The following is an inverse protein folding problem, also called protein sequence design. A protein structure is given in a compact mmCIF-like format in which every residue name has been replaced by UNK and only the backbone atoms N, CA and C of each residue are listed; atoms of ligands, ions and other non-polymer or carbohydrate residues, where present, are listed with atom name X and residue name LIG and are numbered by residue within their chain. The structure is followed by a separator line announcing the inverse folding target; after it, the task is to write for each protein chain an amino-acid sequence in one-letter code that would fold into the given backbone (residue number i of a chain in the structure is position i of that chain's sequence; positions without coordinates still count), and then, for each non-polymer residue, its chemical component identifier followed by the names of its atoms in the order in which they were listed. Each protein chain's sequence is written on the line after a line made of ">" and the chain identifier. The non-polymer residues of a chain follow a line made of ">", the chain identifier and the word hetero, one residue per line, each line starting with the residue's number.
data_IF_639480245187
#
_entry.id   IF_639480245187
#
_cell.length_a   1.000
_cell.length_b   1.000
_cell.length_c   1.000
_cell.angle_alpha   90.00
_cell.angle_beta   90.00
_cell.angle_gamma   90.00
#
_symmetry.space_group_name_H-M   'P 1'
#
loop_
_entity.id
_entity.type
_entity.pdbx_description
1 polymer ?
#
# COMPACT_ATOMS: atom_id res chain seq x y z
N UNK A 1 -5.65 -5.68 -0.25
CA UNK A 1 -5.53 -6.32 -0.91
C UNK A 1 -4.80 -7.76 -0.20
N UNK A 2 -5.12 -8.98 -0.89
CA UNK A 2 -4.47 -10.19 -0.15
C UNK A 2 -3.01 -9.63 -0.70
N UNK A 3 -1.62 -10.52 0.21
CA UNK A 3 -0.37 -9.94 -0.16
C UNK A 3 0.98 -11.65 -0.53
N UNK A 4 0.50 -11.74 -1.65
CA UNK A 4 1.02 -13.54 -1.94
C UNK A 4 2.81 -13.01 -2.46
N UNK A 5 3.18 -12.21 -2.61
CA UNK A 5 4.81 -11.25 -2.54
C UNK A 5 5.17 -10.07 -2.16
N UNK A 6 6.11 -10.29 -1.76
CA UNK A 6 6.98 -8.56 -1.72
C UNK A 6 6.67 -7.65 -2.84
N UNK A 7 6.17 -7.70 -3.84
CA UNK A 7 5.78 -7.26 -4.79
C UNK A 7 4.65 -6.50 -5.51
N UNK A 8 3.55 -7.00 -4.98
CA UNK A 8 2.25 -7.12 -5.04
C UNK A 8 1.98 -5.49 -5.50
N UNK A 9 2.34 -4.59 -4.10
CA UNK A 9 2.29 -2.90 -4.44
C UNK A 9 3.15 -2.31 -5.67
N UNK A 10 4.06 -2.91 -6.12
CA UNK A 10 4.33 -2.44 -7.32
C UNK A 10 3.68 -2.92 -8.76
N UNK A 11 3.25 -4.30 -7.92
CA UNK A 11 2.11 -4.54 -9.23
C UNK A 11 1.07 -3.91 -9.74
N UNK A 12 0.24 -3.62 -8.27
CA UNK A 12 -0.90 -3.03 -8.39
C UNK A 12 -0.56 -1.39 -9.26
N UNK A 13 0.46 -1.40 -9.37
CA UNK A 13 0.71 0.18 -9.97
C UNK A 13 0.52 -0.06 -11.57
N UNK A 14 0.65 -1.16 -11.91
CA UNK A 14 0.09 -1.42 -13.33
C UNK A 14 -1.45 -1.33 -13.44
N UNK A 15 -2.28 -1.86 -12.26
CA UNK A 15 -3.86 -1.18 -12.64
C UNK A 15 -3.74 0.38 -12.17
N UNK A 16 -3.68 0.31 -11.53
CA UNK A 16 -3.52 1.89 -10.76
C UNK A 16 -3.50 3.07 -12.28
N UNK A 17 -2.41 2.42 -13.00
CA UNK A 17 -2.10 3.51 -14.07
C UNK A 17 -3.03 3.65 -15.18
N UNK A 18 -3.38 2.42 -15.73
CA UNK A 18 -4.55 2.51 -16.07
C UNK A 18 -6.00 2.82 -15.77
N UNK A 19 -6.48 2.46 -14.17
CA UNK A 19 -8.12 3.10 -14.39
C UNK A 19 -7.72 3.80 -13.11
N UNK A 20 -7.30 4.33 -12.42
CA UNK A 20 -6.62 5.77 -11.62
C UNK A 20 -5.46 6.11 -11.21
N UNK A 21 -4.88 7.17 -10.53
CA UNK A 21 -3.94 8.30 -10.56
C UNK A 21 -3.07 7.70 -9.29
N UNK A 22 -1.61 7.14 -9.93
CA UNK A 22 -0.46 6.59 -8.87
C UNK A 22 -0.57 7.59 -7.76
N UNK A 23 -0.22 9.30 -8.07
CA UNK A 23 -0.35 10.32 -7.14
C UNK A 23 -1.06 10.05 -6.17
N UNK A 24 -2.36 9.62 -6.11
CA UNK A 24 -3.09 9.17 -4.79
C UNK A 24 -2.60 7.97 -4.04
N UNK A 25 -1.91 7.24 -4.40
CA UNK A 25 -1.60 6.11 -3.96
C UNK A 25 -0.83 6.28 -2.29
N UNK A 26 -1.12 6.15 -1.34
CA UNK A 26 -0.69 5.75 -0.16
C UNK A 26 -0.84 4.60 -0.12
N UNK A 27 0.42 3.44 1.04
CA UNK A 27 0.45 2.15 1.48
C UNK A 27 1.08 2.29 2.92
N UNK A 28 0.17 1.78 3.36
CA UNK A 28 0.39 0.94 5.14
C UNK A 28 1.83 0.21 4.58
N UNK A 29 2.86 0.82 5.32
CA UNK A 29 4.16 0.32 5.47
C UNK A 29 5.11 0.01 6.88
N UNK A 30 5.49 -1.31 6.81
CA UNK A 30 6.83 -1.67 7.73
C UNK A 30 7.35 -0.61 8.17
N UNK A 31 7.61 -0.06 9.46
CA UNK A 31 8.10 1.04 10.07
C UNK A 31 9.90 1.00 9.77
N UNK A 32 10.67 0.15 9.59
CA UNK A 32 11.89 -0.63 9.31
C UNK A 32 12.06 -0.24 8.15
N UNK A 33 11.26 -0.26 7.07
CA UNK A 33 11.43 0.32 5.42
C UNK A 33 12.09 1.81 5.23
N UNK A 34 10.89 2.69 6.08
CA UNK A 34 11.62 4.35 6.57
C UNK A 34 13.15 4.31 6.47
N UNK A 35 13.90 3.72 6.76
CA UNK A 35 15.39 3.54 6.82
C UNK A 35 16.18 3.26 5.49
N UNK A 36 15.47 2.69 4.91
CA UNK A 36 16.18 2.54 3.75
C UNK A 36 16.22 3.76 2.45
N UNK A 37 17.40 3.99 2.10
CA UNK A 37 17.84 5.19 1.30
C UNK A 37 16.86 4.99 0.25
N UNK A 38 16.73 6.28 -0.47
CA UNK A 38 16.12 7.01 -1.64
C UNK A 38 14.70 6.01 -1.66
N UNK A 39 14.43 4.20 -1.34
CA UNK A 39 12.88 4.60 -1.55
C UNK A 39 11.88 4.80 -0.41
N UNK A 40 12.57 4.27 0.92
CA UNK A 40 12.00 4.76 2.60
C UNK A 40 12.20 6.17 2.32
N UNK A 41 13.19 6.63 2.09
CA UNK A 41 12.97 8.37 2.16
C UNK A 41 12.29 8.75 1.34
N UNK A 42 11.96 8.41 -0.21
CA UNK A 42 10.86 9.08 -1.06
C UNK A 42 9.32 8.63 -0.09
N UNK A 43 9.17 7.89 0.09
CA UNK A 43 7.87 7.13 1.11
C UNK A 43 7.88 8.05 2.04
N UNK A 44 8.43 8.61 2.97
CA UNK A 44 8.21 9.73 3.53
C UNK A 44 8.15 11.11 3.14
N UNK A 45 8.97 11.30 2.20
CA UNK A 45 7.93 12.26 1.63
C UNK A 45 6.90 12.63 0.72
N UNK A 46 6.25 11.08 0.60
CA UNK A 46 5.42 11.00 -0.26
C UNK A 46 4.40 11.02 1.33
N UNK A 47 4.78 11.36 2.59
CA UNK A 47 3.79 11.31 3.48
C UNK A 47 2.92 9.27 3.46
N UNK A 48 3.70 8.12 3.06
CA UNK A 48 2.89 7.26 3.97
C UNK A 48 3.10 6.84 4.88
N UNK A 49 1.93 5.88 5.37
CA UNK A 49 2.12 5.48 6.75
C UNK A 49 2.80 4.40 7.44
N UNK A 50 3.96 4.66 8.03
CA UNK A 50 4.84 3.72 8.57
C UNK A 50 3.70 2.83 9.97
N UNK A 51 4.11 1.61 10.07
CA UNK A 51 3.72 0.93 11.41
C UNK A 51 4.49 0.34 11.63
N UNK A 52 4.47 0.07 13.20
CA UNK A 52 5.27 -0.74 14.28
C UNK A 52 4.94 -2.66 13.99
N UNK A 53 3.53 -2.62 13.42
CA UNK A 53 2.66 -3.28 13.81
C UNK A 53 2.55 -4.24 15.37
N UNK A 54 2.03 -3.27 15.87
CA UNK A 54 1.79 -3.41 17.47
C UNK A 54 0.46 -2.32 17.49
N UNK A 55 -0.62 -2.66 17.86
CA UNK A 55 -2.00 -1.90 18.05
C UNK A 55 -1.53 -0.51 18.67
N UNK A 56 -1.48 -1.05 19.93
CA UNK A 56 -0.91 0.04 21.05
C UNK A 56 0.01 1.09 20.74
N UNK A 57 0.80 0.73 19.82
CA UNK A 57 2.02 1.86 19.59
C UNK A 57 2.12 2.72 18.18
N UNK A 58 0.98 1.95 17.54
CA UNK A 58 0.40 2.36 16.03
C UNK A 58 -0.73 3.28 16.06
N UNK A 59 -1.82 3.34 16.73
CA UNK A 59 -3.26 3.30 16.80
C UNK A 59 -3.08 5.12 17.07
N UNK A 60 -2.62 6.06 17.53
CA UNK A 60 -2.37 7.12 17.39
C UNK A 60 -1.47 7.91 16.28
N UNK A 61 -0.41 6.97 15.84
CA UNK A 61 -0.17 7.73 14.86
C UNK A 61 -0.52 7.66 13.65
N UNK A 62 -1.41 6.55 13.37
CA UNK A 62 -2.17 5.89 12.72
C UNK A 62 -3.84 6.75 12.40
N UNK A 63 -4.21 7.24 13.31
CA UNK A 63 -5.24 8.05 13.61
C UNK A 63 -4.98 9.57 13.52
N UNK A 64 -3.67 10.29 13.42
CA UNK A 64 -3.26 11.74 13.16
C UNK A 64 -2.99 11.51 12.03
N UNK A 65 -2.38 10.94 11.56
CA UNK A 65 -2.28 10.29 10.16
C UNK A 65 -4.05 10.31 8.77
N UNK A 66 -4.59 9.47 9.08
CA UNK A 66 -5.78 9.59 8.83
C UNK A 66 -6.66 10.87 8.96
N UNK A 67 -6.68 11.35 9.85
CA UNK A 67 -7.17 12.87 10.17
C UNK A 67 -6.78 13.94 9.92
N UNK A 68 -5.14 14.11 9.03
CA UNK A 68 -4.38 14.91 8.55
C UNK A 68 -4.92 14.49 6.87
N UNK A 69 -5.30 13.38 6.07
CA UNK A 69 -5.82 13.11 5.17
C UNK A 69 -7.08 13.82 4.73
N UNK A 70 -8.07 13.49 6.27
CA UNK A 70 -9.00 14.48 6.14
C UNK A 70 -9.15 15.53 5.66
N UNK A 71 -7.98 16.46 6.93
CA UNK A 71 -8.27 17.98 6.79
C UNK A 71 -7.13 18.26 5.64
N UNK A 72 -7.01 17.80 4.71
CA UNK A 72 -6.10 18.73 3.91
C UNK A 72 -6.86 17.77 2.34
N UNK A 73 -7.95 17.40 2.58
CA UNK A 73 -9.09 17.53 1.36
C UNK A 73 -8.74 16.82 0.34
N UNK A 74 -7.21 15.78 0.21
CA UNK A 74 -7.06 15.42 -1.30
C UNK A 74 -7.77 14.23 -1.43
N UNK A 75 -8.35 13.54 -2.74
CA UNK A 75 -8.12 12.49 -2.83
C UNK A 75 -7.52 11.20 -2.08
N UNK A 76 -7.64 10.34 -1.23
CA UNK A 76 -6.44 8.92 -0.39
C UNK A 76 -7.22 7.82 -1.36
N UNK A 77 -5.95 7.45 -1.80
CA UNK A 77 -6.04 5.87 -2.16
C UNK A 77 -5.28 4.91 -1.02
N UNK A 78 -5.54 4.59 -0.36
CA UNK A 78 -5.02 3.86 0.82
C UNK A 78 -5.06 2.40 0.58
N UNK A 79 -3.97 1.76 0.36
CA UNK A 79 -3.42 0.32 0.07
C UNK A 79 -3.06 -0.20 1.33
N UNK A 80 -4.17 -1.23 1.79
CA UNK A 80 -3.58 -2.24 3.25
C UNK A 80 -3.47 -3.33 2.68
N UNK A 81 -2.39 -4.26 3.46
CA UNK A 81 -2.63 -5.78 3.10
C UNK A 81 -2.91 -6.11 4.88
N UNK A 82 -4.21 -6.58 5.12
CA UNK A 82 -4.85 -6.76 6.39
C UNK A 82 -3.97 -8.41 6.86
N UNK A 83 -3.44 -8.98 5.99
CA UNK A 83 -2.63 -10.30 6.64
C UNK A 83 -1.12 -9.88 6.81
N UNK A 84 -0.93 -8.46 6.75
CA UNK A 84 0.18 -7.72 7.32
C UNK A 84 1.51 -8.47 7.47
N UNK A 85 1.77 -8.98 6.37
CA UNK A 85 3.06 -9.95 5.98
C UNK A 85 2.61 -10.87 5.09
N UNK A 86 3.26 -10.82 4.07
CA UNK A 86 3.47 -11.86 2.64
C UNK A 86 3.02 -13.24 3.01
N UNK A 87 2.79 -14.11 2.09
CA UNK A 87 2.54 -15.73 1.99
C UNK A 87 3.64 -16.47 1.95
N UNK A 88 4.21 -16.96 2.54
CA UNK A 88 5.37 -17.70 2.61
C UNK A 88 4.89 -19.30 3.84
N UNK A 89 5.67 -20.42 3.39
CA UNK A 89 5.32 -21.21 4.60
C UNK A 89 5.49 -21.22 5.77
N UNK A 90 6.47 -20.28 6.72
CA UNK A 90 6.56 -19.90 7.79
C UNK A 90 5.34 -18.69 7.82
N UNK A 91 4.84 -17.92 7.16
CA UNK A 91 3.94 -17.19 7.79
C UNK A 91 2.56 -18.02 7.85
N UNK A 92 2.61 -18.45 6.59
CA UNK A 92 1.00 -19.72 6.94
C UNK A 92 1.21 -20.84 8.12
N UNK A 93 2.60 -21.58 8.56
CA UNK A 93 2.30 -22.55 9.63
C UNK A 93 1.82 -21.35 10.81
N UNK A 94 2.13 -20.01 10.98
CA UNK A 94 1.68 -19.42 12.09
C UNK A 94 -0.09 -18.82 11.56
N UNK A 95 -0.07 -18.82 10.89
CA UNK A 95 -1.78 -18.26 10.62
C UNK A 95 -2.98 -19.78 11.16
N UNK A 96 -2.07 -21.02 10.24
CA UNK A 96 -2.31 -22.70 11.12
C UNK A 96 -2.53 -22.70 12.28
N UNK A 97 -1.71 -22.57 12.74
CA UNK A 97 -1.64 -22.61 14.40
C UNK A 97 -2.76 -21.66 15.11
N UNK A 98 -3.01 -20.08 14.81
CA UNK A 98 -4.07 -19.45 14.79
C UNK A 98 -5.24 -20.04 14.63
N UNK A 99 -5.04 -20.31 13.23
CA UNK A 99 -6.72 -21.11 12.84
C UNK A 99 -7.27 -22.47 13.67
N UNK A 100 -6.34 -23.09 13.94
CA UNK A 100 -6.37 -23.90 15.18
C UNK A 100 -6.97 -24.06 16.09
N UNK A 101 -6.14 -22.91 16.75
CA UNK A 101 -6.29 -21.93 18.24
C UNK A 101 -7.85 -21.70 18.44
N UNK A 102 -8.43 -20.94 17.62
CA UNK A 102 -9.54 -19.61 17.38
C UNK A 102 -11.19 -21.10 16.83
N UNK A 103 -10.48 -22.27 16.37
CA UNK A 103 -11.43 -23.09 15.50
C UNK A 103 -11.95 -22.63 14.27
N UNK A 104 -11.08 -22.09 13.87
CA UNK A 104 -10.84 -21.10 12.28
C UNK A 104 -10.65 -22.48 11.52
N UNK A 105 -11.11 -22.55 9.75
CA UNK A 105 -10.72 -23.27 8.74
C UNK A 105 -9.24 -22.51 8.24
N UNK A 106 -8.29 -23.29 8.00
CA UNK A 106 -7.12 -23.76 7.61
C UNK A 106 -7.09 -22.77 6.15
N UNK A 107 -6.64 -21.92 5.72
CA UNK A 107 -6.03 -21.18 4.33
C UNK A 107 -5.12 -21.64 3.57
N UNK A 108 -5.26 -22.36 2.40
CA UNK A 108 -3.90 -22.12 1.59
C UNK A 108 -3.33 -21.43 0.97
N UNK A 109 -4.15 -20.49 -0.14
CA UNK A 109 -3.57 -19.45 -0.62
C UNK A 109 -3.39 -17.51 0.09
N UNK A 110 -4.28 -17.28 1.38
CA UNK A 110 -4.29 -16.54 1.62
C UNK A 110 -3.97 -16.54 3.45
N UNK A 111 -3.25 -15.27 4.04
CA UNK A 111 -3.44 -15.43 5.68
C UNK A 111 -4.60 -15.24 6.25
N UNK A 112 -5.07 -15.58 7.24
CA UNK A 112 -5.89 -14.86 8.15
C UNK A 112 -5.88 -13.18 8.12
N UNK A 113 -6.74 -12.36 7.94
CA UNK A 113 -7.01 -11.01 7.91
C UNK A 113 -6.87 -10.44 9.54
N UNK A 114 -6.07 -10.02 9.83
CA UNK A 114 -5.60 -8.86 11.39
C UNK A 114 -6.71 -7.70 10.99
N UNK A 115 -8.05 -7.69 11.71
CA UNK A 115 -9.43 -6.85 10.81
C UNK A 115 -9.10 -5.64 12.08
N UNK A 116 -8.60 -5.26 12.78
CA UNK A 116 -8.11 -4.38 13.86
C UNK A 116 -8.24 -2.92 12.97
N UNK A 117 -6.86 -3.05 12.56
CA UNK A 117 -6.38 -1.96 12.04
C UNK A 117 -7.38 -1.54 10.60
N UNK A 118 -8.20 -2.83 9.82
CA UNK A 118 -8.75 -2.07 8.38
C UNK A 118 -10.33 -1.39 9.47
N UNK A 119 -10.89 -1.84 10.09
CA UNK A 119 -12.16 -1.22 10.98
C UNK A 119 -11.50 0.43 11.16
N UNK A 120 -10.83 0.32 12.27
CA UNK A 120 -10.27 1.57 12.39
C UNK A 120 -9.86 2.34 11.33
N UNK A 121 -9.26 2.03 10.22
CA UNK A 121 -9.43 3.38 9.46
C UNK A 121 -10.93 3.39 8.21
N UNK A 122 -11.67 2.23 8.30
CA UNK A 122 -13.08 2.65 8.32
C UNK A 122 -13.91 3.47 8.40
N UNK A 123 -13.57 3.31 10.21
CA UNK A 123 -14.49 4.18 10.84
C UNK A 123 -14.11 5.57 10.87
N UNK A 124 -12.67 6.03 11.08
CA UNK A 124 -12.16 7.48 11.20
C UNK A 124 -12.22 7.96 9.72
N UNK A 125 -12.25 7.42 8.19
CA UNK A 125 -12.10 8.13 7.04
C UNK A 125 -13.76 8.04 7.03
N UNK A 126 -14.69 7.35 7.19
CA UNK A 126 -15.45 8.03 7.42
C UNK A 126 -16.42 8.94 8.00
N UNK A 127 -15.80 9.10 9.06
CA UNK A 127 -16.36 9.97 10.08
C UNK A 127 -15.18 11.27 9.87
N UNK A 128 -14.81 11.32 8.74
CA UNK A 128 -14.00 12.14 8.28
C UNK A 128 -14.29 12.64 7.09
N UNK A 129 -15.52 12.28 6.28
CA UNK A 129 -16.33 12.19 5.09
C UNK A 129 -15.42 12.22 3.90
N UNK A 130 -14.22 10.73 3.87
CA UNK A 130 -13.09 11.06 3.07
C UNK A 130 -12.88 9.54 2.74
N UNK A 131 -14.06 8.69 2.88
CA UNK A 131 -13.99 7.73 2.35
C UNK A 131 -15.66 7.54 1.33
N UNK A 132 -15.46 7.15 0.28
CA UNK A 132 -15.85 7.04 -0.97
C UNK A 132 -16.20 4.76 -1.13
N UNK A 133 -15.39 4.64 -1.03
CA UNK A 133 -15.33 3.01 -1.29
C UNK A 133 -14.35 2.31 -0.68
N UNK A 134 -14.39 1.24 -0.67
CA UNK A 134 -13.86 -0.14 -0.29
C UNK A 134 -13.44 -0.30 -1.75
N UNK A 135 -11.94 -0.99 -2.28
CA UNK A 135 -11.93 -1.77 -3.28
C UNK A 135 -11.18 -3.27 -2.51
N UNK A 136 -12.30 -4.47 -3.01
CA UNK A 136 -11.47 -5.37 -2.56
C UNK A 136 -11.12 -6.36 -3.82
N UNK A 137 -9.47 -6.34 -3.52
CA UNK A 137 -8.24 -6.34 -4.81
C UNK A 137 -7.90 -7.91 -4.10
N UNK A 138 -8.20 -8.78 -4.83
CA UNK A 138 -7.63 -10.77 -5.15
C UNK A 138 -6.39 -10.36 -6.19
N UNK A 139 -5.29 -10.56 -6.09
CA UNK A 139 -4.09 -10.80 -7.17
C UNK A 139 -3.74 -12.37 -6.93
N UNK A 140 -3.43 -12.91 -7.90
CA UNK A 140 -3.16 -13.72 -8.76
C UNK A 140 -1.53 -13.90 -9.97
N UNK A 141 -0.99 -14.82 -9.90
CA UNK A 141 -0.05 -15.29 -10.87
C UNK A 141 -0.09 -16.66 -11.22
N UNK A 142 -0.65 -16.51 -12.53
CA UNK A 142 -0.48 -17.84 -13.20
C UNK A 142 0.82 -18.65 -13.50
N UNK A 143 1.54 -17.98 -13.25
CA UNK A 143 3.01 -18.48 -13.75
C UNK A 143 3.80 -17.30 -12.73
N UNK A 144 5.14 -17.96 -12.64
CA UNK A 144 6.29 -17.14 -12.35
C UNK A 144 6.06 -16.59 -10.89
N UNK A 145 6.13 -16.92 -9.83
CA UNK A 145 5.34 -16.08 -8.65
C UNK A 145 6.78 -14.96 -8.16
N UNK A 146 7.11 -14.02 -8.07
CA UNK A 146 8.27 -13.61 -7.84
C UNK A 146 8.09 -13.04 -6.16
N UNK A 147 8.45 -14.10 -5.23
CA UNK A 147 8.29 -14.21 -3.50
C UNK A 147 9.25 -12.72 -3.54
N UNK A 148 10.62 -12.56 -3.79
CA UNK A 148 11.45 -11.37 -3.26
C UNK A 148 11.86 -10.84 -4.50
N UNK A 149 12.50 -9.77 -4.38
CA UNK A 149 12.80 -8.79 -5.16
C UNK A 149 14.23 -9.09 -5.94
N UNK A 150 14.93 -10.58 -5.17
CA UNK A 150 16.13 -11.20 -6.36
C UNK A 150 15.53 -11.99 -7.25
N UNK A 151 14.26 -11.93 -7.25
CA UNK A 151 13.68 -12.81 -8.62
C UNK A 151 13.55 -11.98 -9.85
N UNK A 152 13.36 -11.05 -9.67
CA UNK A 152 12.79 -9.99 -10.77
C UNK A 152 14.47 -9.22 -11.11
N UNK A 153 15.72 -9.48 -9.75
CA UNK A 153 16.66 -8.67 -10.52
C UNK A 153 17.55 -9.94 -11.73
N UNK A 154 17.02 -10.74 -11.06
CA UNK A 154 17.88 -12.34 -12.01
C UNK A 154 16.82 -12.37 -12.88
N UNK A 155 16.00 -11.24 -13.53
CA UNK A 155 15.11 -11.28 -14.69
C UNK A 155 13.66 -12.76 -14.69
N UNK A 156 13.44 -13.72 -13.87
CA UNK A 156 12.33 -14.04 -13.36
C UNK A 156 11.04 -13.19 -13.25
N UNK A 157 10.33 -12.41 -14.09
CA UNK A 157 9.21 -11.42 -14.13
C UNK A 157 7.99 -12.16 -14.01
N UNK A 158 7.10 -12.40 -13.56
CA UNK A 158 5.68 -12.82 -13.86
C UNK A 158 5.37 -12.36 -15.55
N UNK A 159 4.64 -13.10 -16.08
CA UNK A 159 4.04 -13.38 -17.65
C UNK A 159 3.30 -12.56 -17.38
N UNK A 160 1.85 -12.76 -16.87
CA UNK A 160 1.08 -12.55 -16.43
C UNK A 160 0.35 -12.38 -15.00
N UNK A 161 -0.29 -11.54 -15.10
CA UNK A 161 -0.82 -10.88 -13.50
C UNK A 161 -2.42 -10.61 -13.31
N UNK A 162 -3.56 -11.53 -12.79
CA UNK A 162 -4.74 -11.54 -12.47
C UNK A 162 -5.33 -10.74 -11.18
N UNK A 163 -6.02 -9.46 -11.68
CA UNK A 163 -6.64 -8.81 -10.25
C UNK A 163 -7.88 -9.16 -10.93
N UNK A 164 -8.66 -9.51 -9.09
CA UNK A 164 -10.15 -9.50 -9.46
C UNK A 164 -10.58 -8.07 -8.30
N UNK A 165 -11.31 -7.29 -8.79
CA UNK A 165 -11.57 -6.12 -8.24
C UNK A 165 -13.32 -6.33 -7.98
N UNK A 166 -13.61 -6.06 -6.48
CA UNK A 166 -14.81 -5.71 -6.21
C UNK A 166 -15.04 -4.31 -5.39
N UNK A 167 -15.72 -2.92 -6.01
CA UNK A 167 -15.71 -1.98 -5.12
C UNK A 167 -17.02 -1.92 -4.36
N UNK A 168 -16.92 -1.47 -3.21
CA UNK A 168 -17.74 -1.44 -2.50
C UNK A 168 -18.47 -0.10 -1.96
N UNK A 169 -18.93 0.25 -1.97
CA UNK A 169 -19.28 1.98 -1.66
C UNK A 169 -20.11 1.93 -0.07
N UNK A 170 -19.29 2.97 0.25
CA UNK A 170 -19.48 3.63 1.98
C UNK A 170 -20.54 3.15 2.40
N UNK A 171 -21.77 3.23 1.97
CA UNK A 171 -23.21 2.84 1.84
C UNK A 171 -23.52 1.31 2.22
N UNK A 172 -22.90 0.65 1.35
CA UNK A 172 -22.71 -0.76 1.51
C UNK A 172 -22.23 -1.85 2.42
N UNK A 173 -21.15 -1.00 3.05
CA UNK A 173 -20.05 -1.01 4.05
C UNK A 173 -21.13 -1.32 5.41
N UNK A 174 -21.05 -2.20 6.88
CA UNK A 174 -21.46 -2.33 7.49
C UNK A 174 -21.15 -1.21 8.50
N UNK A 175 -21.97 -0.50 9.79
CA UNK A 175 -22.13 0.75 10.30
C UNK A 175 -21.05 0.39 11.62
N UNK A 176 -21.51 -1.00 12.24
CA UNK A 176 -20.83 -1.44 13.65
C UNK A 176 -19.38 -1.89 13.05
N UNK A 177 -18.62 -1.63 14.49
CA UNK A 177 -17.31 -2.39 14.08
C UNK A 177 -17.37 -4.15 14.13
N UNK A 178 -17.67 -4.57 15.02
CA UNK A 178 -18.00 -5.66 14.93
C UNK A 178 -18.61 -6.74 13.53
N UNK A 179 -19.30 -6.23 13.23
CA UNK A 179 -20.15 -6.32 11.64
C UNK A 179 -18.63 -5.90 10.68
N UNK A 180 -17.89 -4.59 10.50
CA UNK A 180 -17.21 -4.66 10.28
C UNK A 180 -15.71 -5.60 9.94
N UNK A 181 -15.24 -6.05 11.36
CA UNK A 181 -14.26 -7.53 11.51
C UNK A 181 -14.93 -9.17 10.46
N UNK A 182 -16.61 -9.19 10.72
CA UNK A 182 -16.88 -10.11 10.07
C UNK A 182 -17.27 -10.20 8.52
N UNK A 183 -17.23 -8.68 8.40
CA UNK A 183 -17.57 -8.41 6.78
C UNK A 183 -15.51 -8.88 6.12
N UNK A 184 -14.63 -8.01 6.88
CA UNK A 184 -13.57 -8.41 6.60
C UNK A 184 -12.65 -9.78 6.48
N UNK A 185 -13.51 -10.55 7.60
CA UNK A 185 -13.06 -11.95 7.69
C UNK A 185 -13.99 -12.79 6.56
N UNK A 186 -15.12 -12.47 5.86
CA UNK A 186 -16.29 -13.16 5.24
C UNK A 186 -15.03 -13.03 3.85
N UNK A 187 -14.48 -11.96 3.31
CA UNK A 187 -13.88 -11.34 2.30
C UNK A 187 -12.78 -12.21 2.02
N UNK A 188 -11.98 -12.42 3.13
CA UNK A 188 -10.82 -13.34 2.72
C UNK A 188 -11.27 -14.77 2.83
N UNK A 189 -12.54 -15.28 3.40
CA UNK A 189 -12.60 -16.56 2.67
C UNK A 189 -12.90 -17.01 1.27
N UNK A 190 -13.80 -15.90 0.74
CA UNK A 190 -14.04 -15.60 -0.36
C UNK A 190 -12.85 -16.19 -1.39
N UNK A 191 -11.62 -14.83 -0.94
CA UNK A 191 -10.38 -15.05 -1.79
C UNK A 191 -9.75 -16.47 -1.66
N UNK A 192 -10.26 -16.87 -0.37
CA UNK A 192 -9.45 -18.36 -0.66
C UNK A 192 -9.88 -19.44 -1.39
N UNK A 193 -11.32 -19.62 -1.61
CA UNK A 193 -12.33 -19.90 -2.12
C UNK A 193 -11.60 -19.56 -3.53
N UNK A 194 -11.53 -18.62 -3.79
CA UNK A 194 -11.56 -17.78 -5.54
C UNK A 194 -9.78 -18.44 -5.89
N UNK A 195 -9.24 -18.21 -5.16
CA UNK A 195 -7.66 -18.12 -4.87
C UNK A 195 -7.45 -19.78 -5.34
N UNK A 196 -7.81 -20.80 -4.95
CA UNK A 196 -7.95 -21.83 -5.16
C UNK A 196 -8.90 -22.06 -6.55
N UNK A 197 -9.76 -22.22 -6.56
CA UNK A 197 -10.28 -21.99 -8.07
C UNK A 197 -9.33 -21.81 -9.07
N UNK A 198 -8.54 -20.43 -8.74
CA UNK A 198 -8.22 -20.14 -9.74
C UNK A 198 -6.39 -21.05 -10.01
N UNK A 199 -5.86 -21.10 -8.90
CA UNK A 199 -4.80 -22.29 -8.68
C UNK A 199 -4.92 -23.96 -9.23
N UNK A 200 -6.15 -24.42 -9.28
CA UNK A 200 -6.35 -25.82 -9.22
C UNK A 200 -6.96 -25.80 -10.48
N UNK A 201 -7.79 -24.78 -11.05
CA UNK A 201 -8.19 -24.65 -12.73
C UNK A 201 -7.64 -24.07 -13.23
N UNK A 202 -8.27 -23.54 -14.62
CA UNK A 202 -7.95 -22.55 -15.72
C UNK A 202 -6.85 -21.73 -15.39
N UNK A 203 -6.72 -21.30 -14.22
CA UNK A 203 -6.57 -19.77 -13.85
C UNK A 203 -6.42 -18.65 -14.65
N UNK A 204 -8.28 -18.40 -14.34
CA UNK A 204 -9.29 -17.17 -14.46
C UNK A 204 -9.82 -17.48 -13.63
N UNK A 205 -10.31 -15.79 -13.51
CA UNK A 205 -11.35 -15.61 -12.37
C UNK A 205 -12.90 -15.68 -12.28
N UNK A 206 -12.98 -15.43 -13.56
CA UNK A 206 -14.08 -15.83 -14.27
C UNK A 206 -14.79 -16.98 -15.37
N UNK A 207 -15.50 -17.59 -14.50
CA UNK A 207 -16.10 -19.00 -15.17
C UNK A 207 -15.92 -19.23 -16.87
N UNK A 208 -16.14 -17.26 -17.54
CA UNK A 208 -16.31 -17.31 -18.89
C UNK A 208 -14.99 -17.64 -19.52
N UNK A 209 -13.89 -17.70 -18.61
CA UNK A 209 -12.53 -17.91 -19.30
C UNK A 209 -12.24 -16.26 -19.47
N UNK A 210 -12.93 -14.84 -19.84
CA UNK A 210 -12.80 -13.79 -20.19
C UNK A 210 -12.41 -12.94 -18.78
N UNK A 211 -11.67 -12.31 -18.64
CA UNK A 211 -11.39 -11.22 -17.77
C UNK A 211 -11.97 -9.68 -18.15
N UNK A 212 -13.35 -9.61 -17.53
CA UNK A 212 -13.89 -8.63 -17.24
C UNK A 212 -13.49 -7.00 -17.29
N UNK A 213 -13.10 -6.25 -18.83
CA UNK A 213 -11.95 -4.91 -18.31
C UNK A 213 -13.18 -3.89 -18.11
N UNK A 214 -13.26 -3.29 -17.17
CA UNK A 214 -13.87 -2.31 -17.29
C UNK A 214 -13.16 -1.17 -17.80
N UNK A 215 -14.14 0.31 -18.43
CA UNK A 215 -13.61 1.03 -18.74
C UNK A 215 -11.94 2.03 -18.79
N UNK A 216 -11.09 1.98 -19.32
CA UNK A 216 -9.98 2.44 -18.68
C UNK A 216 -9.10 3.85 -19.95
N UNK A 217 -8.08 4.37 -18.91
CA UNK A 217 -7.33 5.46 -20.07
C UNK A 217 -7.06 4.65 -21.18
N UNK A 218 -6.68 5.64 -22.49
CA UNK A 218 -6.28 4.92 -23.74
C UNK A 218 -5.18 4.36 -23.58
N UNK A 219 -5.06 3.11 -24.39
CA UNK A 219 -3.86 2.35 -24.59
C UNK A 219 -2.92 3.49 -25.08
N UNK A 220 -2.93 4.11 -25.64
CA UNK A 220 -2.10 5.72 -26.12
C UNK A 220 -1.67 6.17 -25.08
N UNK A 221 -2.27 6.77 -24.34
CA UNK A 221 -2.01 7.60 -22.85
C UNK A 221 -0.77 6.51 -21.89
N UNK A 222 -1.36 5.51 -21.58
CA UNK A 222 -0.44 4.43 -20.95
C UNK A 222 0.47 4.35 -21.69
N UNK A 223 1.06 3.74 -22.60
CA UNK A 223 2.14 3.92 -23.67
C UNK A 223 3.03 4.85 -23.33
N UNK A 224 2.25 6.02 -23.94
CA UNK A 224 3.43 7.22 -23.57
C UNK A 224 3.36 7.55 -22.31
N UNK A 225 2.80 7.31 -21.28
CA UNK A 225 3.25 7.75 -19.57
C UNK A 225 4.44 6.76 -19.59
N UNK A 226 4.54 5.58 -19.95
CA UNK A 226 5.54 4.40 -19.88
C UNK A 226 6.59 4.75 -20.29
N UNK A 227 6.39 5.05 -21.65
CA UNK A 227 7.58 5.37 -22.71
C UNK A 227 8.56 7.17 -22.30
N UNK A 228 8.01 7.76 -21.45
CA UNK A 228 8.31 8.75 -20.52
C UNK A 228 8.66 8.81 -19.59
N UNK A 229 8.65 7.92 -18.67
CA UNK A 229 8.96 7.44 -17.82
C UNK A 229 10.25 6.89 -17.89
N UNK A 230 10.06 6.06 -18.45
CA UNK A 230 11.53 5.11 -19.56
C UNK A 230 12.64 5.81 -19.61
N UNK A 231 12.06 7.08 -20.55
CA UNK A 231 13.48 7.29 -21.02
C UNK A 231 13.40 8.43 -19.67
N UNK A 232 12.67 9.40 -19.08
CA UNK A 232 13.09 9.69 -17.40
C UNK A 232 14.41 9.09 -16.76
N UNK A 233 13.61 8.14 -15.95
CA UNK A 233 14.53 7.20 -15.34
C UNK A 233 15.80 7.08 -15.63
N UNK A 234 15.80 6.21 -17.00
CA UNK A 234 17.09 6.12 -17.71
C UNK A 234 18.30 7.61 -18.09
N UNK A 235 17.60 8.44 -18.41
CA UNK A 235 18.27 9.88 -18.66
C UNK A 235 18.71 10.16 -16.93
N UNK A 236 18.19 10.10 -16.15
CA UNK A 236 18.27 10.86 -14.65
C UNK A 236 18.95 10.27 -14.22
N UNK A 237 19.18 8.44 -14.11
CA UNK A 237 20.32 7.93 -13.37
C UNK A 237 21.40 7.39 -14.15
N UNK A 238 21.47 7.93 -15.74
CA UNK A 238 22.76 7.86 -15.98
C UNK A 238 23.05 9.36 -16.08
N UNK A 239 22.47 10.62 -15.70
CA UNK A 239 23.16 11.87 -15.36
C UNK A 239 23.54 12.10 -13.87
N UNK A 240 22.90 11.24 -12.94
CA UNK A 240 22.95 10.92 -11.74
C UNK A 240 24.33 10.71 -11.50
N UNK A 241 24.57 9.29 -12.04
CA UNK A 241 26.16 8.91 -12.02
C UNK A 241 27.40 9.30 -12.69
N UNK A 242 26.96 10.11 -14.13
CA UNK A 242 27.79 11.63 -14.46
C UNK A 242 28.00 12.19 -13.42
N UNK A 243 27.43 12.78 -13.10
CA UNK A 243 27.26 13.98 -12.44
C UNK A 243 28.10 13.86 -11.01
N UNK A 244 27.57 12.93 -9.98
CA UNK A 244 28.89 12.25 -8.86
C UNK A 244 30.01 11.94 -8.92
N UNK A 245 30.14 11.09 -10.33
CA UNK A 245 31.95 11.02 -10.86
C UNK A 245 32.22 12.18 -11.43
N UNK A 246 31.86 13.23 -11.73
CA UNK A 246 32.56 14.42 -11.90
C UNK A 246 32.60 15.72 -11.51
N UNK A 247 31.34 15.99 -10.71
CA UNK A 247 31.32 16.75 -9.83
C UNK A 247 32.13 16.77 -8.40
N UNK A 248 33.14 17.61 -7.43
CA UNK A 248 32.60 17.31 -6.06
C UNK A 248 31.54 17.97 -5.46
N UNK A 249 31.45 18.97 -5.69
CA UNK A 249 29.98 19.33 -4.95
C UNK A 249 28.70 18.45 -4.93
N UNK A 250 28.40 18.18 -6.36
CA UNK A 250 27.45 16.97 -6.03
C UNK A 250 28.01 15.68 -4.77
N UNK A 251 29.16 15.56 -5.10
CA UNK A 251 28.92 14.38 -3.92
C UNK A 251 28.85 14.89 -2.85
N UNK A 252 29.59 15.57 -2.06
CA UNK A 252 29.70 16.28 -0.81
C UNK A 252 27.67 16.84 -1.19
N UNK A 253 27.03 17.12 -1.67
CA UNK A 253 25.61 17.59 -1.39
C UNK A 253 24.38 16.05 -1.55
N UNK A 254 25.10 15.22 -2.33
CA UNK A 254 24.77 14.19 -1.88
C UNK A 254 24.71 13.06 -0.33
N UNK A 255 25.92 13.53 0.11
CA UNK A 255 26.38 13.18 1.71
C UNK A 255 25.70 13.64 2.69
N UNK A 256 25.23 14.92 2.44
CA UNK A 256 24.87 15.57 2.69
C UNK A 256 22.93 15.43 3.16
N UNK A 257 23.05 15.07 2.21
CA UNK A 257 21.37 14.40 1.69
C UNK A 257 21.03 13.54 2.67
N UNK A 258 22.07 12.73 2.67
CA UNK A 258 22.21 11.40 2.93
C UNK A 258 22.14 11.72 4.77
N UNK A 259 22.87 12.71 5.09
CA UNK A 259 23.22 12.92 6.50
C UNK A 259 21.78 13.55 7.26
N UNK A 260 21.09 14.51 6.27
CA UNK A 260 20.00 15.08 6.57
C UNK A 260 19.05 13.93 7.30
N UNK A 261 18.31 12.99 5.90
CA UNK A 261 18.06 12.28 5.67
C UNK A 261 17.82 10.88 7.35
N UNK A 262 19.17 10.30 7.48
CA UNK A 262 19.33 9.63 8.36
C UNK A 262 19.44 10.37 9.68
N UNK A 263 20.08 11.76 9.71
CA UNK A 263 19.41 12.14 11.42
C UNK A 263 18.03 13.01 11.58
N UNK A 264 17.52 13.14 10.62
CA UNK A 264 16.16 13.70 10.77
C UNK A 264 15.36 12.22 11.21
N UNK A 265 15.74 11.43 10.59
CA UNK A 265 14.75 9.83 11.03
C UNK A 265 14.96 9.42 12.55
N UNK A 266 16.19 9.41 12.87
CA UNK A 266 16.81 9.12 14.28
C UNK A 266 16.07 10.61 15.20
N UNK A 267 15.91 11.32 15.03
CA UNK A 267 15.40 12.65 15.83
C UNK A 267 14.14 12.55 16.11
N UNK A 268 13.39 12.76 14.90
CA UNK A 268 12.22 13.21 14.67
C UNK A 268 11.34 11.82 14.18
N UNK A 269 11.78 10.83 14.09
CA UNK A 269 11.16 9.54 13.72
C UNK A 269 11.16 9.43 12.12
N UNK A 270 10.92 10.80 11.31
CA UNK A 270 11.22 10.94 9.77
C UNK A 270 10.50 12.29 9.34
N UNK A 271 10.70 12.21 8.03
CA UNK A 271 9.24 13.74 7.43
C UNK A 271 8.11 14.01 7.41
N UNK A 272 7.54 12.70 7.08
CA UNK A 272 5.92 13.08 7.30
C UNK A 272 5.45 13.17 8.70
N UNK A 273 6.49 12.65 9.55
CA UNK A 273 5.91 12.98 11.16
C UNK A 273 6.06 14.67 11.23
N UNK A 274 7.37 15.08 10.86
CA UNK A 274 7.46 16.72 11.19
C UNK A 274 6.48 17.48 10.54
N UNK A 275 6.09 16.85 8.99
CA UNK A 275 5.26 17.55 8.32
C UNK A 275 3.54 17.42 9.29
N UNK A 276 3.28 15.94 9.40
CA UNK A 276 2.16 16.41 10.27
C UNK A 276 2.19 16.92 11.54
N UNK A 277 3.19 17.51 12.30
CA UNK A 277 3.80 18.31 13.49
C UNK A 277 3.69 19.57 13.04
N UNK A 278 3.97 20.07 11.75
CA UNK A 278 3.45 21.20 11.37
C UNK A 278 2.74 21.46 11.11
N UNK A 279 1.48 20.94 10.29
CA UNK A 279 0.05 20.54 10.07
C UNK A 279 -0.54 21.35 11.64
N UNK A 280 -0.92 20.17 12.12
CA UNK A 280 -1.03 20.52 13.95
C UNK A 280 -0.82 21.60 14.11
N UNK A 281 0.24 22.53 14.62
CA UNK A 281 0.86 23.48 14.77
C UNK A 281 -0.20 24.58 13.83
N UNK A 282 -0.01 24.81 12.96
CA UNK A 282 -1.00 25.56 11.84
C UNK A 282 -2.39 25.71 12.01
N UNK A 283 -2.84 24.77 12.06
CA UNK A 283 -4.18 24.30 11.88
C UNK A 283 -4.80 25.10 14.04
N UNK A 284 -3.77 24.27 14.68
CA UNK A 284 -4.33 24.77 15.88
C UNK A 284 -4.28 26.43 16.36
N UNK A 285 -3.45 26.99 15.42
CA UNK A 285 -2.54 28.45 15.26
C UNK A 285 -4.06 29.35 14.52
N UNK A 286 -4.27 28.45 13.75
CA UNK A 286 -5.57 29.25 13.04
C UNK A 286 -6.71 28.95 14.01
N UNK A 287 -7.04 27.62 14.65
CA UNK A 287 -8.00 27.58 15.24
C UNK A 287 -8.44 28.83 16.55
N UNK A 288 -7.13 28.92 17.19
CA UNK A 288 -6.87 30.15 18.19
C UNK A 288 -7.21 31.45 17.60
N UNK A 289 -6.75 32.06 16.47
CA UNK A 289 -7.47 33.19 15.93
C UNK A 289 -8.69 32.90 15.47
N UNK A 290 -9.41 32.18 14.82
CA UNK A 290 -11.00 31.71 14.73
C UNK A 290 -11.34 32.53 16.23
N UNK A 291 -11.31 31.75 17.14
CA UNK A 291 -11.69 31.85 18.37
C UNK A 291 -11.39 32.84 19.59
N UNK A 292 -10.43 33.81 18.60
CA UNK A 292 -10.40 35.75 19.26
C UNK A 292 -10.94 36.67 18.43
N UNK A 293 -11.63 36.67 17.76
CA UNK A 293 -12.42 37.28 16.36
C UNK A 293 -13.80 37.05 16.98
#
# INVERSE_FOLDING_TARGET
>A
MNHRTRMDWMFLWSCLLRYSYLRLEKICLKSTLKAIPGFGWAMQVAAFIFIQRKWEEDKLHFGNMLDYFCDIHEPLQLLIFPEGTDLTDETKARSDTFAEKNGLQKYEYVLHPRTTGFTFIVDRLRDGNNLDAVHDITVAYPQNIPQTEKHLLCGNFPKEIHFHVCRYSVESLPTSREDLQLWCQKRWEEKEKRLRQFYEGKKYFDVSGRSKIPPCKSELRVLVVKCISLLYWTFFTFSAIALLYMYSFVRWYFVIVVVIFTVQERLFGGLELIELACHQFFNRRRLSNVNRC
#
